data_IF_817862949342
#
_entry.id   IF_817862949342
#
_cell.length_a   1.000
_cell.length_b   1.000
_cell.length_c   1.000
_cell.angle_alpha   90.00
_cell.angle_beta   90.00
_cell.angle_gamma   90.00
#
_symmetry.space_group_name_H-M   'P 1'
#
loop_
_entity.id
_entity.type
_entity.pdbx_description
1 polymer ?
#
# COMPACT_ATOMS: atom_id res chain seq x y z
N UNK A 1 28.77 -10.27 64.15
CA UNK A 1 28.54 -11.68 63.94
C UNK A 1 27.98 -12.28 62.81
N UNK A 2 27.91 -12.22 61.45
CA UNK A 2 28.13 -12.99 60.61
C UNK A 2 26.65 -13.86 60.40
N UNK A 3 26.40 -12.75 58.81
CA UNK A 3 26.85 -13.01 57.55
C UNK A 3 25.65 -14.62 57.38
N UNK A 4 25.48 -15.22 55.78
CA UNK A 4 24.91 -16.11 55.33
C UNK A 4 23.62 -16.15 55.55
N UNK A 5 22.51 -16.84 54.99
CA UNK A 5 22.16 -17.06 53.53
C UNK A 5 21.24 -16.50 53.09
N UNK A 6 21.36 -15.39 51.55
CA UNK A 6 20.72 -16.56 50.95
C UNK A 6 19.22 -16.77 50.89
N UNK A 7 18.34 -16.12 50.09
CA UNK A 7 18.04 -16.43 48.42
C UNK A 7 16.89 -15.80 47.54
N UNK A 8 17.42 -15.25 46.96
CA UNK A 8 16.02 -15.23 45.43
C UNK A 8 15.77 -13.47 46.03
N UNK A 9 16.16 -12.87 46.19
CA UNK A 9 15.78 -10.95 45.33
C UNK A 9 15.94 -11.53 43.79
N UNK A 10 15.15 -12.00 43.49
CA UNK A 10 14.62 -11.59 41.88
C UNK A 10 14.05 -10.72 41.44
N UNK A 11 15.05 -9.57 41.55
CA UNK A 11 15.16 -8.58 40.73
C UNK A 11 16.12 -9.33 39.81
N UNK A 12 15.10 -9.33 38.74
CA UNK A 12 15.70 -9.57 37.32
C UNK A 12 16.21 -7.39 36.93
N UNK A 13 17.51 -8.44 37.39
CA UNK A 13 18.38 -6.82 36.74
C UNK A 13 18.64 -7.02 35.25
N UNK A 14 17.56 -7.05 34.24
CA UNK A 14 17.32 -6.53 33.24
C UNK A 14 18.50 -5.37 33.05
N UNK A 15 19.35 -5.23 33.39
CA UNK A 15 19.80 -4.08 32.89
C UNK A 15 20.17 -4.30 31.46
N UNK A 16 19.38 -3.94 30.60
CA UNK A 16 19.34 -3.67 29.14
C UNK A 16 20.26 -2.96 28.91
N UNK A 17 21.01 -3.09 28.05
CA UNK A 17 22.41 -2.02 27.92
C UNK A 17 21.78 -0.87 27.28
N UNK A 18 21.62 0.42 27.64
CA UNK A 18 20.89 1.38 27.50
C UNK A 18 21.61 1.65 25.54
N UNK A 19 22.31 1.23 25.18
CA UNK A 19 22.82 1.13 24.17
C UNK A 19 22.24 0.34 23.39
N UNK A 20 21.77 -1.01 24.01
CA UNK A 20 20.66 -2.01 22.64
C UNK A 20 19.50 -1.33 23.03
N UNK A 21 19.07 -0.34 24.04
CA UNK A 21 17.93 0.19 24.03
C UNK A 21 17.57 1.11 22.79
N UNK A 22 18.75 2.36 22.90
CA UNK A 22 19.19 3.05 21.30
C UNK A 22 19.01 2.40 20.26
N UNK A 23 19.65 1.69 20.41
CA UNK A 23 20.35 1.03 18.82
C UNK A 23 19.15 0.42 17.98
N UNK A 24 18.52 -0.55 19.12
CA UNK A 24 17.10 -0.79 18.64
C UNK A 24 15.72 0.42 18.18
N UNK A 25 15.33 1.31 19.01
CA UNK A 25 14.98 2.68 18.72
C UNK A 25 15.27 3.44 17.41
N UNK A 26 16.38 3.86 17.62
CA UNK A 26 17.38 4.03 16.58
C UNK A 26 16.99 3.12 14.98
N UNK A 27 17.17 1.93 14.72
CA UNK A 27 16.32 1.39 13.78
C UNK A 27 15.12 1.41 13.49
N UNK A 28 14.24 1.21 14.68
CA UNK A 28 12.78 1.30 14.46
C UNK A 28 12.54 3.06 13.94
N UNK A 29 13.19 3.55 14.11
CA UNK A 29 13.20 4.92 13.40
C UNK A 29 13.99 5.06 11.96
N UNK A 30 14.87 4.70 11.94
CA UNK A 30 15.09 4.27 10.39
C UNK A 30 14.84 3.92 9.82
N UNK A 31 14.01 2.49 9.87
CA UNK A 31 12.82 2.08 9.14
C UNK A 31 11.47 2.53 9.06
N UNK A 32 11.16 3.26 9.91
CA UNK A 32 10.04 3.95 10.14
C UNK A 32 10.47 5.51 9.12
N UNK A 33 11.35 5.82 8.43
CA UNK A 33 12.10 6.86 8.33
C UNK A 33 12.47 6.31 6.62
N UNK A 34 12.94 5.58 6.67
CA UNK A 34 13.26 4.91 4.88
C UNK A 34 12.64 4.05 4.41
N UNK A 35 11.31 3.80 4.79
CA UNK A 35 10.22 3.42 3.83
C UNK A 35 10.15 4.32 2.19
N UNK A 36 10.73 4.17 1.05
CA UNK A 36 10.40 5.11 0.37
C UNK A 36 9.81 4.73 -0.57
N UNK A 37 8.82 5.06 -1.06
CA UNK A 37 8.32 4.43 -2.43
C UNK A 37 9.11 4.79 -3.55
N UNK A 38 9.81 3.41 -4.12
CA UNK A 38 10.55 3.69 -5.47
C UNK A 38 9.77 4.32 -6.48
N UNK A 39 10.16 5.42 -7.34
CA UNK A 39 9.72 5.99 -8.72
C UNK A 39 9.18 5.37 -9.37
N UNK A 40 9.97 3.99 -9.71
CA UNK A 40 9.02 3.13 -10.54
C UNK A 40 7.83 2.48 -10.44
N UNK A 41 7.35 2.72 -9.06
CA UNK A 41 6.05 2.59 -8.91
C UNK A 41 5.29 3.57 -8.85
N UNK A 42 5.64 4.85 -9.34
CA UNK A 42 4.82 6.00 -9.99
C UNK A 42 4.79 6.15 -11.20
N UNK A 43 3.57 5.98 -11.70
CA UNK A 43 3.06 6.13 -13.35
C UNK A 43 3.06 7.78 -13.45
N UNK A 44 3.14 8.05 -15.08
CA UNK A 44 2.46 9.66 -15.24
C UNK A 44 1.40 10.16 -14.35
N UNK A 45 0.37 9.29 -14.39
CA UNK A 45 -0.73 9.62 -13.93
C UNK A 45 -0.71 9.83 -12.46
N UNK A 46 -0.38 9.13 -11.97
CA UNK A 46 0.10 9.30 -10.49
C UNK A 46 0.93 10.65 -9.96
N UNK A 47 2.60 10.28 -10.86
CA UNK A 47 2.65 11.55 -10.86
C UNK A 47 1.85 13.06 -11.00
N UNK A 48 0.95 13.40 -11.81
CA UNK A 48 0.19 14.19 -12.31
C UNK A 48 -1.32 14.25 -11.45
N UNK A 49 -1.70 13.35 -10.28
CA UNK A 49 -2.41 13.60 -9.25
C UNK A 49 -2.01 14.14 -8.05
N UNK A 50 -0.91 13.25 -7.78
CA UNK A 50 0.22 13.64 -6.42
C UNK A 50 0.58 15.67 -7.00
N UNK A 51 0.57 15.90 -7.98
CA UNK A 51 0.88 17.48 -8.10
C UNK A 51 -0.65 17.90 -8.06
N UNK A 52 -1.63 17.34 -8.70
CA UNK A 52 -2.39 18.58 -8.74
C UNK A 52 -3.18 18.44 -7.08
N UNK A 53 -3.37 17.41 -6.68
CA UNK A 53 -3.79 17.23 -5.14
C UNK A 53 -2.85 17.84 -3.99
N UNK A 54 -1.83 18.00 -4.59
CA UNK A 54 -0.74 18.52 -3.40
C UNK A 54 -0.08 17.30 -1.93
N UNK A 55 -0.77 16.10 -2.79
CA UNK A 55 0.16 15.06 -2.04
C UNK A 55 1.30 14.39 -2.19
N UNK A 56 2.46 14.40 -1.31
CA UNK A 56 3.62 13.41 -1.56
C UNK A 56 3.94 12.00 -1.23
N UNK A 57 5.03 11.29 -1.73
CA UNK A 57 5.21 10.02 -1.52
C UNK A 57 5.00 9.66 0.02
N UNK A 58 5.74 10.39 0.94
CA UNK A 58 5.51 10.00 2.27
C UNK A 58 3.86 9.87 2.77
N UNK A 59 3.06 10.75 2.24
CA UNK A 59 1.13 11.05 2.56
C UNK A 59 0.86 9.44 1.55
N UNK A 60 1.58 9.25 0.40
CA UNK A 60 0.93 7.53 -0.25
C UNK A 60 1.35 6.51 0.53
N UNK A 61 2.32 6.39 1.65
CA UNK A 61 3.22 5.63 2.00
C UNK A 61 2.23 5.12 3.15
N UNK A 62 1.23 6.35 3.97
CA UNK A 62 0.26 5.95 4.99
C UNK A 62 -1.45 5.34 4.76
N UNK A 63 -1.47 5.52 2.92
CA UNK A 63 -2.71 5.18 2.75
C UNK A 63 -2.78 3.31 2.66
N UNK A 64 -1.58 3.10 2.55
CA UNK A 64 -1.34 1.47 2.24
C UNK A 64 -0.23 0.53 3.91
N UNK A 65 -0.89 0.00 3.83
CA UNK A 65 -0.29 -1.37 4.80
C UNK A 65 0.67 -2.06 4.69
N UNK A 66 2.03 -2.70 4.88
CA UNK A 66 2.46 -3.68 4.76
C UNK A 66 2.25 -4.53 3.20
N UNK A 67 1.21 -4.81 3.23
CA UNK A 67 1.15 -5.81 1.91
C UNK A 67 0.44 -4.84 0.66
N UNK A 68 0.10 -3.89 0.75
CA UNK A 68 0.11 -2.38 -0.45
C UNK A 68 -1.30 -2.39 -0.09
N UNK A 69 -2.35 -2.77 0.53
CA UNK A 69 -3.42 -2.94 0.76
C UNK A 69 -4.41 -1.15 1.15
N UNK A 70 -5.14 -0.66 0.40
CA UNK A 70 -5.31 0.39 1.09
C UNK A 70 -6.11 0.10 2.51
N UNK A 71 -5.73 0.71 3.45
CA UNK A 71 -6.19 0.87 5.04
C UNK A 71 -6.45 2.20 5.91
N UNK A 72 -5.80 3.31 5.09
CA UNK A 72 -6.71 3.99 5.77
C UNK A 72 -6.89 4.70 4.65
N UNK A 73 -8.17 5.65 4.91
CA UNK A 73 -8.90 6.40 3.82
C UNK A 73 -9.21 8.20 4.19
N UNK A 74 -7.83 8.81 4.44
CA UNK A 74 -8.18 10.10 4.80
C UNK A 74 -8.40 10.69 3.76
N UNK A 75 -8.08 12.18 4.17
CA UNK A 75 -8.72 13.31 3.00
C UNK A 75 -7.90 12.92 1.66
N UNK A 76 -6.42 12.90 1.82
CA UNK A 76 -5.22 13.10 1.08
C UNK A 76 -5.71 11.96 -0.05
N UNK A 77 -5.97 10.57 0.73
CA UNK A 77 -6.29 9.20 0.49
C UNK A 77 -7.26 9.02 -1.10
N UNK A 78 -8.47 9.98 -0.44
CA UNK A 78 -9.91 10.14 -1.24
C UNK A 78 -9.33 11.11 -2.20
N UNK A 79 -8.98 12.31 -2.01
CA UNK A 79 -8.49 13.16 -3.20
C UNK A 79 -7.79 12.33 -3.84
N UNK A 80 -6.60 11.22 -3.89
CA UNK A 80 -5.85 10.68 -4.69
C UNK A 80 -6.71 9.88 -5.87
N UNK A 81 -7.58 9.25 -4.75
CA UNK A 81 -8.45 7.95 -5.52
C UNK A 81 -9.21 8.90 -6.60
N UNK A 82 -9.94 10.11 -6.31
CA UNK A 82 -11.01 10.69 -7.31
C UNK A 82 -10.33 11.13 -7.91
N UNK A 83 -8.71 11.83 -8.19
CA UNK A 83 -8.05 11.98 -9.03
C UNK A 83 -7.84 11.10 -10.15
N UNK A 84 -7.20 9.62 -10.06
CA UNK A 84 -7.21 8.47 -10.82
C UNK A 84 -8.25 8.06 -11.39
N UNK A 85 -9.28 7.95 -10.24
CA UNK A 85 -11.02 7.36 -11.22
C UNK A 85 -11.49 8.66 -12.14
N UNK A 86 -10.73 10.00 -11.65
CA UNK A 86 -11.17 10.67 -13.27
C UNK A 86 -9.91 11.11 -14.61
N UNK A 87 -9.08 10.66 -14.04
CA UNK A 87 -8.02 10.87 -15.50
C UNK A 87 -7.82 9.21 -16.03
N UNK A 88 -7.97 7.95 -15.27
CA UNK A 88 -7.92 6.68 -16.09
C UNK A 88 -9.50 6.31 -16.73
N UNK A 89 -10.29 6.68 -16.72
CA UNK A 89 -11.83 6.53 -16.54
C UNK A 89 -11.95 4.81 -16.20
N UNK A 90 -11.80 4.65 -14.61
CA UNK A 90 -12.39 3.47 -14.41
C UNK A 90 -13.91 3.20 -14.55
N UNK A 91 -14.26 4.12 -14.34
CA UNK A 91 -16.08 4.07 -14.56
C UNK A 91 -16.83 4.46 -15.87
N UNK A 92 -17.73 3.83 -16.58
CA UNK A 92 -18.27 4.05 -17.38
C UNK A 92 -19.52 4.72 -17.20
N UNK A 93 -20.34 6.01 -18.33
CA UNK A 93 -20.99 6.64 -17.71
C UNK A 93 -22.62 5.73 -17.01
N UNK A 94 -22.24 5.08 -16.82
CA UNK A 94 -23.52 4.23 -16.04
C UNK A 94 -22.93 3.60 -14.33
N UNK A 95 -22.38 4.04 -14.19
CA UNK A 95 -21.37 4.10 -13.26
C UNK A 95 -20.69 2.79 -12.59
N UNK A 96 -20.63 1.57 -13.87
CA UNK A 96 -20.27 0.28 -14.00
C UNK A 96 -18.33 0.44 -14.12
N UNK A 97 -17.55 -0.68 -13.87
CA UNK A 97 -16.11 -0.20 -13.92
C UNK A 97 -16.01 -0.76 -16.05
N UNK A 98 -15.59 0.31 -16.35
CA UNK A 98 -15.01 0.14 -17.76
C UNK A 98 -13.99 -0.55 -17.95
N UNK A 99 -14.58 -1.80 -18.63
CA UNK A 99 -13.81 -3.20 -18.81
C UNK A 99 -12.10 -2.83 -19.28
N UNK A 100 -12.47 -2.02 -20.69
CA UNK A 100 -11.34 -2.31 -21.59
C UNK A 100 -10.64 -1.00 -20.61
N UNK A 101 -10.80 0.17 -20.33
CA UNK A 101 -10.08 1.35 -19.70
C UNK A 101 -9.54 0.34 -18.33
N UNK A 102 -10.15 -0.20 -17.51
CA UNK A 102 -9.15 -0.89 -16.31
C UNK A 102 -8.64 -1.77 -17.03
N UNK A 103 -8.75 -3.02 -17.62
CA UNK A 103 -7.82 -3.99 -17.94
C UNK A 103 -6.99 -3.74 -18.46
N UNK A 104 -6.78 -2.28 -19.27
CA UNK A 104 -5.74 -1.48 -19.96
C UNK A 104 -4.99 -0.96 -18.43
N UNK A 105 -5.31 -0.17 -18.13
CA UNK A 105 -4.77 0.23 -16.70
C UNK A 105 -4.48 -0.08 -15.76
N UNK A 106 -4.43 -1.69 -15.27
CA UNK A 106 -4.07 -2.76 -14.81
C UNK A 106 -2.93 -3.40 -15.67
N UNK A 107 -2.78 -3.43 -16.78
CA UNK A 107 -1.55 -4.01 -17.34
C UNK A 107 -0.66 -2.98 -17.60
N UNK A 108 -0.89 -1.41 -17.64
CA UNK A 108 0.38 -0.66 -17.14
C UNK A 108 0.86 -0.65 -16.40
N UNK A 109 -0.28 -0.77 -14.99
CA UNK A 109 0.67 -0.65 -13.40
C UNK A 109 1.37 -2.08 -13.43
N UNK A 110 1.46 -2.98 -14.04
CA UNK A 110 1.54 -4.49 -14.05
C UNK A 110 3.41 -4.23 -14.32
N UNK A 111 4.02 -3.56 -15.61
CA UNK A 111 4.80 -3.19 -15.82
C UNK A 111 6.10 -2.79 -14.53
N UNK A 112 5.78 -2.32 -13.17
CA UNK A 112 6.24 -2.63 -12.27
C UNK A 112 6.96 -3.51 -11.53
N UNK A 113 6.25 -4.59 -11.87
CA UNK A 113 6.49 -6.12 -11.42
C UNK A 113 6.97 -6.50 -12.74
N UNK A 114 8.10 -6.41 -13.37
CA UNK A 114 9.15 -6.92 -14.36
C UNK A 114 8.01 -8.40 -15.03
N UNK A 115 7.02 -7.88 -15.02
CA UNK A 115 6.08 -9.49 -16.14
C UNK A 115 6.37 -9.14 -17.83
N UNK A 116 6.59 -9.76 -18.30
CA UNK A 116 6.17 -9.92 -19.71
C UNK A 116 4.97 -9.03 -20.63
N UNK A 117 4.55 -8.88 -21.35
CA UNK A 117 3.38 -7.79 -21.98
C UNK A 117 2.31 -9.00 -21.89
N UNK A 118 2.37 -10.66 -22.29
CA UNK A 118 1.07 -11.19 -22.29
C UNK A 118 1.27 -11.77 -20.84
N UNK A 119 1.90 -12.37 -20.35
CA UNK A 119 1.87 -12.17 -18.89
C UNK A 119 0.89 -10.83 -18.12
N UNK A 120 1.15 -9.70 -18.27
CA UNK A 120 0.31 -8.60 -17.65
C UNK A 120 -0.56 -8.50 -18.11
N UNK A 121 -0.96 -8.91 -19.46
CA UNK A 121 -2.16 -8.43 -20.12
C UNK A 121 -3.29 -9.99 -19.29
N UNK A 122 -2.96 -11.17 -19.37
CA UNK A 122 -3.35 -12.32 -19.02
C UNK A 122 -4.12 -11.95 -17.19
N UNK A 123 -3.02 -11.57 -16.64
CA UNK A 123 -3.21 -11.23 -15.55
C UNK A 123 -4.46 -10.02 -15.16
N UNK A 124 -4.04 -9.10 -15.61
CA UNK A 124 -4.84 -7.95 -15.85
C UNK A 124 -6.46 -8.43 -16.00
N UNK A 125 -6.89 -9.48 -17.04
CA UNK A 125 -7.77 -9.82 -17.21
C UNK A 125 -8.50 -10.42 -16.26
N UNK A 126 -7.79 -11.35 -15.34
CA UNK A 126 -7.77 -12.03 -14.53
C UNK A 126 -8.22 -11.68 -13.31
N UNK A 127 -7.65 -10.75 -12.99
CA UNK A 127 -7.99 -9.49 -11.74
C UNK A 127 -9.07 -8.94 -11.77
N UNK A 128 -8.87 -8.27 -13.20
CA UNK A 128 -10.62 -7.92 -13.90
C UNK A 128 -11.93 -8.63 -13.51
N UNK A 129 -11.50 -10.47 -14.04
CA UNK A 129 -12.81 -10.49 -13.89
C UNK A 129 -13.15 -11.34 -12.04
N UNK A 130 -12.04 -11.54 -11.56
CA UNK A 130 -12.00 -11.44 -10.36
C UNK A 130 -12.59 -10.45 -9.06
N UNK A 131 -12.05 -9.63 -9.30
CA UNK A 131 -12.01 -8.21 -8.53
C UNK A 131 -13.40 -7.22 -8.53
N UNK A 132 -14.12 -7.67 -10.02
CA UNK A 132 -14.84 -6.23 -10.22
C UNK A 132 -16.12 -6.55 -9.75
N UNK A 133 -16.69 -7.84 -8.93
CA UNK A 133 -17.53 -7.85 -8.44
C UNK A 133 -18.28 -7.23 -7.09
N UNK A 134 -18.39 -6.24 -7.11
CA UNK A 134 -18.98 -5.08 -5.92
C UNK A 134 -20.45 -4.88 -6.08
N UNK A 135 -20.74 -4.92 -4.84
CA UNK A 135 -21.96 -3.95 -4.75
C UNK A 135 -22.19 -2.45 -3.99
N UNK A 136 -20.77 -1.96 -3.50
CA UNK A 136 -20.50 -0.91 -3.39
C UNK A 136 -21.17 0.35 -4.52
N UNK A 137 -21.76 1.06 -3.70
CA UNK A 137 -22.26 2.42 -4.83
C UNK A 137 -21.11 3.10 -5.03
N UNK A 138 -20.47 3.71 -3.82
CA UNK A 138 -19.50 4.82 -4.03
C UNK A 138 -18.29 4.41 -4.55
N UNK A 139 -17.81 5.02 -6.23
CA UNK A 139 -16.70 4.53 -6.69
C UNK A 139 -15.40 4.78 -5.81
N UNK A 140 -14.98 5.73 -5.13
CA UNK A 140 -13.76 5.65 -4.01
C UNK A 140 -13.63 3.69 -3.88
N UNK A 141 -14.62 4.02 -2.68
CA UNK A 141 -14.83 2.72 -1.98
C UNK A 141 -15.11 1.45 -2.60
N UNK A 142 -15.31 1.57 -3.85
CA UNK A 142 -15.40 0.29 -4.39
C UNK A 142 -14.23 0.03 -5.36
N UNK A 143 -13.49 1.20 -5.44
CA UNK A 143 -12.28 1.06 -6.35
C UNK A 143 -10.97 0.36 -5.10
N UNK A 144 -11.28 0.80 -3.70
CA UNK A 144 -10.45 0.36 -3.11
C UNK A 144 -10.55 -0.98 -2.76
N UNK A 145 -11.84 -1.36 -2.62
CA UNK A 145 -12.05 -2.78 -2.36
C UNK A 145 -11.52 -4.06 -3.83
N UNK A 146 -11.37 -3.22 -5.00
CA UNK A 146 -11.05 -4.00 -6.65
C UNK A 146 -9.20 -3.65 -5.85
N UNK A 147 -8.49 -2.98 -5.82
CA UNK A 147 -7.14 -2.78 -5.34
C UNK A 147 -7.24 -3.80 -3.86
N UNK A 148 -7.73 -3.95 -3.07
CA UNK A 148 -7.51 -4.83 -1.85
C UNK A 148 -7.86 -6.50 -2.37
N UNK A 149 -8.27 -6.33 -2.85
CA UNK A 149 -8.93 -7.98 -4.04
C UNK A 149 -7.41 -8.11 -5.06
N UNK A 150 -7.18 -7.62 -5.66
CA UNK A 150 -6.15 -7.52 -6.88
C UNK A 150 -4.77 -7.59 -6.55
N UNK A 151 -4.73 -6.81 -5.31
CA UNK A 151 -3.33 -6.92 -4.75
C UNK A 151 -2.72 -8.39 -4.04
N UNK A 152 -3.20 -9.37 -3.49
CA UNK A 152 -2.97 -10.71 -3.06
C UNK A 152 -2.48 -11.28 -4.52
N UNK A 153 -3.48 -11.47 -5.35
CA UNK A 153 -2.77 -12.11 -7.11
C UNK A 153 -1.96 -11.65 -7.66
N UNK A 154 -2.22 -9.91 -7.39
CA UNK A 154 -0.71 -9.68 -7.96
C UNK A 154 0.91 -10.23 -7.44
N UNK A 155 0.72 -9.85 -6.04
CA UNK A 155 1.84 -10.30 -5.21
C UNK A 155 2.65 -11.38 -5.44
N UNK A 156 1.50 -12.79 -5.43
CA UNK A 156 1.62 -14.62 -5.60
C UNK A 156 2.35 -14.59 -7.02
N UNK A 157 2.24 -13.76 -7.55
CA UNK A 157 3.06 -13.89 -9.21
C UNK A 157 4.26 -13.04 -9.58
#
# INVERSE_FOLDING_TARGET
RQDTVERISIRLHIKMNRSLICYTLSLCLIKALCVEISDSLIDETTATCMKEVGVDKQALLKTIDENMLIVNKDEDTVKMLECQIGKRHFYDASGNFDKDNTIKSLAEGLVAFDKDEGERQALAIRIFDECTNSTIENQVDRLIEFHNCAMPIILQH
#
